data_IF_165574627627
#
_entry.id   IF_165574627627
#
_cell.length_a   1.000
_cell.length_b   1.000
_cell.length_c   1.000
_cell.angle_alpha   90.00
_cell.angle_beta   90.00
_cell.angle_gamma   90.00
#
_symmetry.space_group_name_H-M   'P 1'
#
loop_
_entity.id
_entity.type
_entity.pdbx_description
1 polymer ?
#
# COMPACT_ATOMS: atom_id res chain seq x y z
N UNK A 1 -7.01 -7.54 -7.09
CA UNK A 1 -8.74 -6.60 -6.65
C UNK A 1 -9.45 -8.06 -6.85
N UNK A 2 -10.03 -7.99 -5.01
CA UNK A 2 -11.37 -8.83 -5.06
C UNK A 2 -12.59 -8.84 -5.97
N UNK A 3 -13.42 -9.48 -6.58
CA UNK A 3 -14.58 -9.04 -7.14
C UNK A 3 -15.53 -7.68 -6.49
N UNK A 4 -15.86 -8.23 -5.02
CA UNK A 4 -15.77 -7.57 -3.98
C UNK A 4 -15.64 -6.08 -3.59
N UNK A 5 -14.30 -6.01 -3.92
CA UNK A 5 -13.63 -4.60 -4.08
C UNK A 5 -13.78 -3.81 -5.50
N UNK A 6 -13.94 -4.48 -6.43
CA UNK A 6 -14.49 -3.41 -7.44
C UNK A 6 -16.01 -3.58 -7.88
N UNK A 7 -16.72 -4.23 -7.20
CA UNK A 7 -18.60 -3.79 -6.50
C UNK A 7 -18.29 -2.59 -6.36
N UNK A 8 -17.71 -2.31 -5.23
CA UNK A 8 -17.66 -1.51 -4.01
C UNK A 8 -17.20 -0.40 -5.20
N UNK A 9 -16.47 -0.70 -5.41
CA UNK A 9 -16.06 0.95 -6.03
C UNK A 9 -17.08 1.20 -6.84
N UNK A 10 -17.51 0.40 -7.58
CA UNK A 10 -18.78 0.86 -8.95
C UNK A 10 -19.78 1.32 -8.05
N UNK A 11 -20.16 0.95 -6.95
CA UNK A 11 -21.51 1.51 -6.07
C UNK A 11 -20.88 2.74 -5.67
N UNK A 12 -19.66 3.28 -4.96
CA UNK A 12 -19.32 4.35 -4.59
C UNK A 12 -19.32 5.21 -6.17
N UNK A 13 -18.98 5.04 -7.41
CA UNK A 13 -18.71 6.12 -8.49
C UNK A 13 -20.76 6.64 -8.52
N UNK A 14 -21.44 5.97 -8.06
CA UNK A 14 -22.72 6.24 -8.71
C UNK A 14 -23.54 6.97 -7.96
N UNK A 15 -22.47 6.87 -6.17
CA UNK A 15 -23.52 7.86 -5.13
C UNK A 15 -23.38 9.21 -5.65
N UNK A 16 -24.06 10.56 -5.21
CA UNK A 16 -24.08 11.64 -5.03
C UNK A 16 -22.52 12.09 -4.58
N UNK A 17 -22.21 13.08 -5.13
CA UNK A 17 -20.67 13.83 -4.74
C UNK A 17 -20.83 14.06 -2.87
N UNK A 18 -21.69 14.52 -2.17
CA UNK A 18 -21.25 14.25 -1.00
C UNK A 18 -21.14 13.24 -0.16
N UNK A 19 -21.62 12.17 -0.69
CA UNK A 19 -22.08 10.63 -0.12
C UNK A 19 -19.91 10.23 -0.80
N UNK A 20 -19.90 10.86 -1.98
CA UNK A 20 -18.38 9.94 -2.19
C UNK A 20 -17.37 10.38 -1.22
N UNK A 21 -17.43 11.43 -0.69
CA UNK A 21 -16.60 12.24 -0.04
C UNK A 21 -16.99 12.30 1.29
N UNK A 22 -18.32 11.37 1.86
CA UNK A 22 -17.75 11.02 3.24
C UNK A 22 -17.68 9.72 2.85
N UNK A 23 -17.65 8.70 2.33
CA UNK A 23 -17.68 7.77 1.99
C UNK A 23 -15.49 7.50 2.20
N UNK A 24 -15.19 8.29 1.37
CA UNK A 24 -13.67 8.49 0.85
C UNK A 24 -13.18 8.77 2.44
N UNK A 25 -13.43 10.20 3.35
CA UNK A 25 -13.07 10.38 4.90
C UNK A 25 -13.17 9.09 5.57
N UNK A 26 -14.33 8.31 5.16
CA UNK A 26 -14.74 7.30 6.50
C UNK A 26 -13.82 6.06 5.76
N UNK A 27 -13.42 5.82 4.96
CA UNK A 27 -12.52 4.98 4.29
C UNK A 27 -11.02 5.42 4.72
N UNK A 28 -10.75 6.14 4.34
CA UNK A 28 -9.20 6.54 4.66
C UNK A 28 -8.96 6.08 6.27
N UNK A 29 -10.08 6.93 7.58
CA UNK A 29 -10.00 6.91 8.85
C UNK A 29 -10.02 5.11 8.99
N UNK A 30 -10.53 4.11 7.91
CA UNK A 30 -10.37 2.71 8.38
C UNK A 30 -9.12 2.40 8.21
N UNK A 31 -8.57 2.54 7.09
CA UNK A 31 -6.86 2.64 6.54
C UNK A 31 -6.46 2.50 7.49
N UNK A 32 -5.97 4.11 7.65
CA UNK A 32 -5.18 4.49 9.23
C UNK A 32 -5.15 3.88 10.16
N UNK A 33 -6.70 3.19 10.82
CA UNK A 33 -6.78 2.42 11.81
C UNK A 33 -6.06 0.93 11.60
N UNK A 34 -6.03 0.38 10.48
CA UNK A 34 -5.42 -1.06 10.34
C UNK A 34 -4.28 -0.56 9.84
N UNK A 35 -3.78 0.27 9.26
CA UNK A 35 -2.05 0.50 8.84
C UNK A 35 -1.76 1.66 9.51
N UNK A 36 -1.54 2.52 10.52
CA UNK A 36 -1.25 4.11 10.93
C UNK A 36 0.07 3.84 10.38
N UNK A 37 1.20 3.18 9.98
CA UNK A 37 2.37 3.66 9.69
C UNK A 37 2.25 3.54 8.18
N UNK A 38 1.66 2.76 7.70
CA UNK A 38 1.79 2.39 5.84
C UNK A 38 2.89 1.39 5.86
N UNK A 39 2.46 0.32 7.10
CA UNK A 39 3.89 -0.42 6.69
C UNK A 39 3.45 -1.92 6.43
N UNK A 40 2.01 -1.83 6.23
CA UNK A 40 1.78 -3.41 5.69
C UNK A 40 1.63 -3.64 3.87
N UNK A 41 2.39 -4.57 3.77
CA UNK A 41 2.24 -4.91 2.52
C UNK A 41 1.20 -6.34 2.12
N UNK A 42 0.63 -5.78 1.15
CA UNK A 42 -0.59 -6.59 0.71
C UNK A 42 0.15 -7.51 -0.01
N UNK A 43 -0.23 -8.75 0.12
CA UNK A 43 0.08 -10.38 -0.23
C UNK A 43 1.45 -10.69 -1.41
N UNK A 44 1.05 -9.58 -2.29
CA UNK A 44 1.83 -9.46 -3.55
C UNK A 44 3.09 -8.88 -3.62
N UNK A 45 2.85 -7.82 -2.50
CA UNK A 45 4.14 -6.86 -2.18
C UNK A 45 4.74 -7.45 -1.19
N UNK A 46 4.25 -8.20 -0.40
CA UNK A 46 4.72 -9.63 0.69
C UNK A 46 5.73 -10.33 0.17
N UNK A 47 5.12 -11.00 -1.12
CA UNK A 47 5.58 -12.12 -2.12
C UNK A 47 6.97 -11.49 -2.93
N UNK A 48 6.39 -10.10 -3.06
CA UNK A 48 7.95 -9.42 -4.47
C UNK A 48 8.86 -8.89 -3.11
N UNK A 49 8.69 -8.68 -1.77
CA UNK A 49 10.36 -8.65 -0.99
C UNK A 49 10.66 -9.87 -0.77
N UNK A 50 9.97 -11.36 -0.20
CA UNK A 50 10.77 -12.19 -0.01
C UNK A 50 11.46 -12.71 -1.25
N UNK A 51 10.83 -12.31 -2.49
CA UNK A 51 11.52 -12.58 -3.92
C UNK A 51 12.81 -12.11 -4.10
N UNK A 52 12.75 -10.83 -3.45
CA UNK A 52 13.63 -9.94 -3.28
C UNK A 52 14.84 -10.04 -2.58
N UNK A 53 14.67 -10.40 -1.12
CA UNK A 53 15.37 -10.57 -0.23
C UNK A 53 15.92 -12.02 -0.25
N UNK A 54 15.65 -12.80 -1.23
CA UNK A 54 16.40 -13.77 -1.89
C UNK A 54 17.28 -13.99 -2.94
N UNK A 55 17.70 -12.74 -3.32
CA UNK A 55 18.46 -12.28 -4.30
C UNK A 55 19.54 -11.56 -3.49
N UNK A 56 20.60 -11.54 -5.23
CA UNK A 56 22.00 -10.89 -4.26
C UNK A 56 21.44 -9.57 -3.87
N UNK A 57 20.94 -9.31 -2.92
CA UNK A 57 20.54 -8.16 -1.84
C UNK A 57 22.08 -7.71 -1.14
N UNK A 58 22.71 -6.18 -0.74
CA UNK A 58 23.17 -5.98 0.14
C UNK A 58 22.48 -5.89 1.07
N UNK A 59 22.60 -5.44 2.25
CA UNK A 59 21.53 -4.60 3.13
C UNK A 59 22.12 -3.44 3.42
N UNK A 60 21.14 -2.07 3.48
CA UNK A 60 21.42 -1.01 3.47
C UNK A 60 22.73 -0.39 4.49
N UNK A 61 22.93 -1.22 5.72
CA UNK A 61 24.22 -1.01 6.55
C UNK A 61 25.58 -1.41 6.11
N UNK A 62 25.26 -2.35 4.84
CA UNK A 62 27.01 -3.01 4.40
C UNK A 62 27.24 -1.74 3.38
N UNK A 63 26.41 -0.57 2.99
CA UNK A 63 26.42 0.52 1.85
C UNK A 63 27.39 1.21 2.29
N UNK A 64 28.73 1.17 1.56
CA UNK A 64 29.73 2.35 2.30
C UNK A 64 28.88 3.27 1.33
N UNK A 65 27.87 4.14 1.89
CA UNK A 65 27.64 5.40 1.27
C UNK A 65 28.50 6.72 1.07
N UNK A 66 29.48 6.81 1.93
CA UNK A 66 30.48 7.80 1.44
C UNK A 66 31.42 7.21 -0.08
N UNK A 67 31.19 6.34 -0.62
CA UNK A 67 31.91 5.93 -2.20
C UNK A 67 31.06 6.25 -3.44
N UNK A 68 29.76 6.35 -2.77
CA UNK A 68 28.42 6.41 -4.08
C UNK A 68 28.29 7.97 -4.16
N UNK A 69 28.48 8.36 -5.75
CA UNK A 69 28.67 9.33 -6.20
C UNK A 69 29.57 11.00 -5.82
N UNK A 70 31.01 10.28 -5.99
CA UNK A 70 31.41 11.31 -6.92
C UNK A 70 31.75 11.60 -7.98
#
# INVERSE_FOLDING_TARGET
MSNMAMEAARLMDMLPESDQNFAYEFIKKLVRAWDPDFTKLTPEEARRVDEAEKGEFIDARDIDWSKIGR
#
